data_IF_079918888715
#
_entry.id   IF_079918888715
#
_cell.length_a   1.000
_cell.length_b   1.000
_cell.length_c   1.000
_cell.angle_alpha   90.00
_cell.angle_beta   90.00
_cell.angle_gamma   90.00
#
_symmetry.space_group_name_H-M   'P 1'
#
loop_
_entity.id
_entity.type
_entity.pdbx_description
1 polymer ?
#
# COMPACT_ATOMS: atom_id res chain seq x y z
N UNK A 1 -17.69 21.79 -9.29
CA UNK A 1 -16.77 21.51 -7.99
C UNK A 1 -16.30 20.37 -7.75
N UNK A 2 -15.71 19.61 -8.90
CA UNK A 2 -15.12 18.02 -8.83
C UNK A 2 -14.38 18.10 -7.93
N UNK A 3 -14.93 17.26 -7.01
CA UNK A 3 -14.53 16.81 -5.74
C UNK A 3 -13.16 15.44 -6.49
N UNK A 4 -11.82 16.08 -6.27
CA UNK A 4 -10.61 15.76 -6.49
C UNK A 4 -10.53 15.01 -5.74
N UNK A 5 -10.78 13.89 -5.68
CA UNK A 5 -11.06 12.46 -4.45
C UNK A 5 -9.64 12.29 -3.87
N UNK A 6 -8.82 12.53 -3.00
CA UNK A 6 -7.41 11.84 -2.83
C UNK A 6 -7.40 10.57 -2.56
N UNK A 7 -6.74 9.55 -3.83
CA UNK A 7 -7.00 8.04 -3.57
C UNK A 7 -6.28 7.58 -2.46
N UNK A 8 -5.08 8.14 -2.10
CA UNK A 8 -4.38 8.22 -0.69
C UNK A 8 -4.18 9.17 0.29
N UNK A 9 -3.94 8.81 1.41
CA UNK A 9 -3.63 9.77 2.87
C UNK A 9 -2.67 10.11 2.90
N UNK A 10 -1.94 11.66 2.79
CA UNK A 10 -1.11 12.08 3.02
C UNK A 10 -0.36 11.99 4.64
N UNK A 11 -1.63 11.79 5.76
CA UNK A 11 -0.93 11.35 7.39
C UNK A 11 -1.05 10.27 7.18
N UNK A 12 -1.69 9.20 6.35
CA UNK A 12 -0.86 7.95 6.48
C UNK A 12 0.14 7.92 5.42
N UNK A 13 0.31 8.30 4.93
CA UNK A 13 1.78 8.50 4.04
C UNK A 13 2.73 8.48 5.37
N UNK A 14 2.73 10.23 6.05
CA UNK A 14 3.26 10.25 6.98
C UNK A 14 3.87 9.07 8.09
N UNK A 15 2.24 8.25 8.72
CA UNK A 15 2.42 7.34 9.69
C UNK A 15 3.59 5.89 8.65
N UNK A 16 3.24 5.79 7.95
CA UNK A 16 3.93 4.82 7.63
C UNK A 16 4.98 5.26 7.29
N UNK A 17 6.06 6.43 6.93
CA UNK A 17 6.92 7.03 7.29
C UNK A 17 7.82 6.61 8.33
N UNK A 18 7.14 7.05 9.62
CA UNK A 18 7.39 6.36 10.67
C UNK A 18 8.08 5.21 10.71
N UNK A 19 7.94 4.00 10.02
CA UNK A 19 8.22 2.69 10.15
C UNK A 19 8.91 2.80 8.24
N UNK A 20 9.69 4.01 7.85
CA UNK A 20 10.16 4.05 6.69
C UNK A 20 11.18 3.31 6.56
N UNK A 21 11.91 3.35 7.50
CA UNK A 21 13.03 2.22 7.11
C UNK A 21 12.77 0.85 6.17
N UNK A 22 11.57 0.48 6.28
CA UNK A 22 10.83 -0.86 5.75
C UNK A 22 10.76 -0.51 4.15
N UNK A 23 10.44 0.71 3.97
CA UNK A 23 9.82 1.21 2.41
C UNK A 23 8.55 1.25 2.69
N UNK A 24 7.84 1.25 3.32
CA UNK A 24 5.94 0.93 3.43
C UNK A 24 5.20 2.11 2.31
N UNK A 25 5.70 3.35 3.29
CA UNK A 25 5.71 4.55 2.59
C UNK A 25 5.34 4.83 0.89
N UNK A 26 6.37 3.98 0.58
CA UNK A 26 6.68 3.91 -1.55
C UNK A 26 5.88 3.02 -1.54
N UNK A 27 5.88 1.93 -1.36
CA UNK A 27 4.44 1.03 -1.49
C UNK A 27 3.18 1.25 -1.80
N UNK A 28 2.93 2.66 -0.88
CA UNK A 28 1.96 3.07 -0.55
C UNK A 28 1.47 3.82 -1.46
N UNK A 29 2.20 4.42 -1.92
CA UNK A 29 2.09 5.78 -3.03
C UNK A 29 2.76 4.72 -4.58
N UNK A 30 2.27 3.11 -4.51
CA UNK A 30 2.53 2.50 -5.80
C UNK A 30 4.32 2.69 -6.73
N UNK A 31 5.14 3.17 -5.38
CA UNK A 31 6.48 2.68 -6.04
C UNK A 31 7.29 1.35 -5.64
N UNK A 32 6.74 0.33 -5.81
CA UNK A 32 7.00 -0.53 -5.34
C UNK A 32 8.90 -1.05 -5.62
N UNK A 33 9.31 -0.49 -6.72
CA UNK A 33 10.59 -0.76 -6.89
C UNK A 33 11.64 -0.20 -6.42
N UNK A 34 11.28 1.03 -6.21
CA UNK A 34 11.73 2.08 -4.94
C UNK A 34 11.52 1.54 -3.61
N UNK A 35 10.11 1.07 -3.05
CA UNK A 35 10.17 0.65 -2.09
C UNK A 35 11.22 -1.02 -1.85
N UNK A 36 11.27 -1.44 -3.07
CA UNK A 36 12.11 -3.19 -2.69
C UNK A 36 13.52 -2.52 -2.59
N UNK A 37 14.09 -1.26 -2.87
CA UNK A 37 15.25 -1.21 -2.95
C UNK A 37 15.45 -0.42 -1.26
N UNK A 38 14.38 0.57 -0.91
CA UNK A 38 14.60 1.28 0.68
C UNK A 38 14.14 -0.18 1.71
N UNK A 39 13.76 -1.19 1.17
CA UNK A 39 14.04 -2.15 2.49
C UNK A 39 14.97 -2.78 2.05
N UNK A 40 15.87 -3.69 1.37
CA UNK A 40 16.63 -4.43 1.37
C UNK A 40 18.08 -3.22 2.15
N UNK A 41 17.88 -1.56 2.06
CA UNK A 41 19.04 -0.87 1.76
C UNK A 41 18.96 0.14 3.21
N UNK A 42 17.82 -0.47 4.18
CA UNK A 42 17.27 0.47 5.45
C UNK A 42 16.79 1.72 5.42
N UNK A 43 16.50 2.09 3.49
CA UNK A 43 16.20 3.09 3.40
C UNK A 43 17.33 4.17 2.58
N UNK A 44 18.14 3.40 2.37
CA UNK A 44 19.45 4.04 2.17
C UNK A 44 20.20 4.15 3.47
N UNK A 45 20.44 3.48 4.27
CA UNK A 45 21.53 3.93 5.32
C UNK A 45 20.89 5.05 6.52
N UNK A 46 19.41 4.93 6.15
CA UNK A 46 19.17 6.39 7.20
C UNK A 46 18.62 7.84 6.35
N UNK A 47 19.43 8.03 5.63
CA UNK A 47 19.44 9.30 4.59
C UNK A 47 18.47 9.31 3.60
N UNK A 48 17.83 8.39 2.82
CA UNK A 48 16.70 8.49 2.46
C UNK A 48 15.54 8.18 2.75
N UNK A 49 15.16 7.72 4.04
CA UNK A 49 14.42 8.33 4.65
C UNK A 49 14.06 9.59 5.32
N UNK A 50 15.09 10.42 5.39
CA UNK A 50 15.29 11.74 5.88
C UNK A 50 14.37 12.62 4.69
N UNK A 51 15.08 12.42 3.67
CA UNK A 51 14.64 12.52 2.72
C UNK A 51 13.07 12.70 1.99
N UNK A 52 12.68 11.24 2.24
CA UNK A 52 11.17 10.86 2.13
C UNK A 52 10.38 12.04 2.73
N UNK A 53 10.11 12.73 3.71
CA UNK A 53 9.47 14.03 4.12
C UNK A 53 9.28 14.58 3.67
N UNK A 54 10.44 15.45 2.47
CA UNK A 54 9.98 16.14 1.23
C UNK A 54 9.39 15.16 0.01
N UNK A 55 9.32 13.96 0.14
CA UNK A 55 9.32 13.73 -1.65
C UNK A 55 7.58 12.91 -1.31
N UNK A 56 6.94 12.81 0.69
CA UNK A 56 5.85 12.19 0.41
C UNK A 56 4.65 13.48 -0.66
N UNK A 57 4.65 14.45 -0.46
CA UNK A 57 3.59 15.45 -0.80
C UNK A 57 3.86 15.58 -3.09
N UNK A 58 4.71 14.97 -2.99
CA UNK A 58 5.29 14.62 -4.61
C UNK A 58 4.74 13.24 -5.18
N UNK A 59 4.89 12.06 -3.90
CA UNK A 59 4.47 10.96 -4.40
C UNK A 59 2.76 10.93 -4.08
N UNK A 60 2.59 11.74 -3.35
CA UNK A 60 0.69 11.65 -3.11
C UNK A 60 0.26 11.85 -4.15
N UNK A 61 0.95 13.50 -5.31
CA UNK A 61 0.23 14.00 -6.12
C UNK A 61 0.61 12.91 -7.81
N UNK A 62 1.61 12.60 -7.27
CA UNK A 62 1.35 10.94 -8.58
C UNK A 62 0.66 10.27 -8.81
N UNK A 63 0.23 9.54 -6.98
CA UNK A 63 -0.72 8.21 -6.87
C UNK A 63 -1.80 9.00 -7.59
N UNK A 64 -1.96 10.21 -6.98
CA UNK A 64 -4.24 10.34 -7.28
C UNK A 64 -3.96 10.69 -8.94
N UNK A 65 -2.55 11.14 -9.95
CA UNK A 65 -2.52 10.89 -11.02
C UNK A 65 -2.75 9.20 -11.80
N UNK A 66 -2.52 8.27 -10.91
CA UNK A 66 -2.46 7.15 -11.45
C UNK A 66 -3.25 6.63 -11.29
N UNK A 67 -3.73 6.41 -9.99
CA UNK A 67 -4.77 5.46 -9.23
C UNK A 67 -6.16 6.08 -9.33
N UNK A 68 -7.06 5.24 -9.37
CA UNK A 68 -8.98 5.74 -9.53
C UNK A 68 -9.65 5.37 -8.27
N UNK A 69 -9.91 6.52 -7.61
CA UNK A 69 -10.76 6.18 -6.48
C UNK A 69 -12.13 5.49 -6.49
N UNK A 70 -12.66 4.95 -5.86
CA UNK A 70 -13.58 3.91 -5.85
C UNK A 70 -14.36 3.47 -4.58
N UNK A 71 -14.91 2.76 -4.67
CA UNK A 71 -15.62 1.83 -3.21
C UNK A 71 -14.74 1.27 -2.53
N UNK A 72 -13.39 0.74 -3.08
CA UNK A 72 -12.74 0.02 -2.10
C UNK A 72 -10.99 1.40 -1.71
N UNK A 73 -11.42 1.98 -0.80
CA UNK A 73 -10.13 2.81 0.10
C UNK A 73 -9.01 2.03 -0.19
N UNK A 74 -8.01 2.38 -1.13
CA UNK A 74 -6.26 2.23 -0.90
C UNK A 74 -6.00 2.69 0.62
N UNK A 75 -6.06 3.65 1.33
CA UNK A 75 -5.69 3.91 2.58
C UNK A 75 -6.35 2.67 3.60
N UNK A 76 -7.79 2.61 3.74
CA UNK A 76 -7.84 1.65 4.51
C UNK A 76 -7.62 0.04 4.17
N UNK A 77 -7.64 -0.48 2.85
CA UNK A 77 -6.74 -1.62 2.13
C UNK A 77 -5.46 -1.80 3.12
N UNK A 78 -4.46 -0.61 2.71
CA UNK A 78 -3.10 -0.74 3.23
C UNK A 78 -2.83 -0.64 4.95
N UNK A 79 -4.07 -0.23 5.80
CA UNK A 79 -4.23 -0.10 7.26
C UNK A 79 -4.67 -1.84 7.37
N UNK A 80 -5.09 -2.17 6.86
CA UNK A 80 -5.48 -3.85 6.65
C UNK A 80 -4.63 -4.64 6.50
N UNK A 81 -3.72 -4.42 5.45
CA UNK A 81 -2.36 -5.24 5.19
C UNK A 81 -1.87 -5.09 6.08
N UNK A 82 -1.31 -3.81 7.15
CA UNK A 82 -0.12 -3.79 7.64
C UNK A 82 -0.50 -4.45 8.43
N UNK A 83 -1.88 -4.60 9.96
CA UNK A 83 -2.24 -5.03 10.58
C UNK A 83 -2.67 -5.97 10.72
N UNK A 84 -3.37 -6.66 9.75
CA UNK A 84 -4.41 -7.57 9.25
C UNK A 84 -3.80 -8.30 8.24
N UNK A 85 -3.20 -8.46 7.44
CA UNK A 85 -2.61 -8.63 5.88
C UNK A 85 -2.17 -10.50 6.24
N UNK A 86 -1.51 -11.04 7.49
CA UNK A 86 -1.22 -12.33 7.33
C UNK A 86 -2.64 -13.37 7.19
N UNK A 87 -3.77 -12.72 8.10
CA UNK A 87 -5.04 -12.83 8.03
C UNK A 87 -5.67 -12.56 6.70
N UNK A 88 -5.07 -12.32 6.11
CA UNK A 88 -6.20 -11.74 4.55
C UNK A 88 -7.26 -11.09 4.27
N UNK A 89 -7.00 -10.35 6.01
CA UNK A 89 -8.44 -9.59 5.96
C UNK A 89 -8.93 -8.01 4.63
N UNK A 90 -7.26 -7.76 4.81
CA UNK A 90 -7.41 -6.89 3.08
C UNK A 90 -7.66 -7.51 2.09
N UNK A 91 -7.58 -8.62 1.98
CA UNK A 91 -8.41 -8.97 0.98
C UNK A 91 -9.86 -9.41 0.62
N UNK A 92 -10.38 -9.83 2.06
CA UNK A 92 -11.61 -9.75 2.15
C UNK A 92 -12.45 -8.31 1.82
N UNK A 93 -11.45 -7.68 2.53
CA UNK A 93 -12.36 -5.90 2.34
C UNK A 93 -12.32 -5.32 0.79
N UNK A 94 -11.28 -5.99 -0.13
CA UNK A 94 -11.26 -5.68 -1.70
C UNK A 94 -12.58 -7.03 -2.16
N UNK A 95 -13.29 -7.84 -1.65
CA UNK A 95 -13.96 -8.58 -1.64
C UNK A 95 -13.98 -10.25 -2.41
N UNK A 96 -12.03 -10.37 -2.08
CA UNK A 96 -11.56 -11.43 -2.68
C UNK A 96 -11.88 -12.68 -1.62
N UNK A 97 -13.27 -13.17 -1.28
CA UNK A 97 -13.03 -13.81 -0.28
C UNK A 97 -12.14 -15.06 -0.39
N UNK A 98 -12.17 -15.81 -1.32
CA UNK A 98 -11.50 -16.93 -1.57
C UNK A 98 -10.38 -16.81 -1.61
N UNK A 99 -9.25 -16.19 -1.84
CA UNK A 99 -8.17 -15.81 -1.46
C UNK A 99 -7.94 -15.09 -0.07
N UNK A 100 -8.67 -14.54 0.62
CA UNK A 100 -8.50 -14.24 1.94
C UNK A 100 -9.23 -15.15 2.89
N UNK A 101 -10.12 -16.10 2.68
CA UNK A 101 -9.83 -17.42 3.49
C UNK A 101 -8.45 -18.17 3.52
N UNK A 102 -7.84 -18.20 2.58
CA UNK A 102 -6.83 -18.89 2.02
C UNK A 102 -5.48 -18.43 2.85
N UNK A 103 -5.32 -17.21 3.15
CA UNK A 103 -5.08 -16.51 3.84
C UNK A 103 -4.73 -16.77 5.33
N UNK A 104 -5.92 -16.88 5.63
CA UNK A 104 -6.78 -16.83 7.31
C UNK A 104 -6.05 -18.56 7.40
N UNK A 105 -6.13 -19.47 6.36
CA UNK A 105 -6.37 -20.83 6.60
C UNK A 105 -4.41 -20.94 6.69
N UNK A 106 -3.56 -20.31 6.21
CA UNK A 106 -2.16 -20.26 5.81
C UNK A 106 -1.37 -19.34 5.93
N UNK A 107 -2.23 -18.68 6.94
CA UNK A 107 -1.32 -17.15 7.17
C UNK A 107 -0.87 -16.20 6.48
N UNK A 108 -1.45 -16.32 5.15
CA UNK A 108 -0.99 -15.25 3.85
C UNK A 108 -0.05 -16.13 3.17
N UNK A 109 -0.14 -17.64 3.11
CA UNK A 109 1.16 -18.69 2.27
C UNK A 109 2.44 -18.70 3.01
N UNK A 110 2.60 -18.77 4.25
CA UNK A 110 3.73 -18.52 5.27
C UNK A 110 4.46 -17.22 4.80
N UNK A 111 3.72 -16.02 4.73
CA UNK A 111 3.84 -14.65 4.75
C UNK A 111 4.73 -14.56 3.26
N UNK A 112 4.95 -15.45 2.62
CA UNK A 112 5.33 -15.24 0.44
C UNK A 112 3.71 -14.40 0.29
N UNK A 113 2.90 -14.66 0.36
CA UNK A 113 1.53 -13.73 0.24
C UNK A 113 1.51 -12.44 0.45
N UNK A 114 2.13 -12.16 1.54
CA UNK A 114 1.66 -11.10 2.21
C UNK A 114 3.03 -10.28 1.73
N UNK A 115 3.99 -10.50 0.97
CA UNK A 115 5.12 -9.61 0.13
C UNK A 115 4.85 -9.46 -0.81
N UNK A 116 3.89 -10.58 -1.58
CA UNK A 116 2.95 -10.15 -2.95
C UNK A 116 2.04 -9.00 -3.06
N UNK A 117 1.31 -8.91 -1.54
CA UNK A 117 0.57 -8.20 -1.89
C UNK A 117 1.23 -6.50 -1.49
N UNK A 118 2.23 -6.53 -1.06
CA UNK A 118 3.01 -4.83 -1.01
C UNK A 118 3.31 -4.66 -2.15
N UNK A 119 3.64 -5.37 -2.92
CA UNK A 119 3.82 -5.01 -4.46
C UNK A 119 2.54 -4.67 -5.29
N UNK A 120 1.91 -5.60 -5.19
CA UNK A 120 0.54 -5.41 -6.10
C UNK A 120 -0.79 -4.76 -5.55
N UNK A 121 -1.05 -4.45 -4.39
CA UNK A 121 -1.74 -4.27 -3.83
C UNK A 121 -2.73 -2.93 -4.43
N UNK A 122 -2.19 -2.02 -4.96
CA UNK A 122 -2.85 -0.34 -5.33
C UNK A 122 -3.16 -0.85 -6.47
N UNK A 123 -2.44 -1.74 -7.57
CA UNK A 123 -2.96 -2.54 -8.61
C UNK A 123 -4.19 -3.21 -8.55
N UNK A 124 -4.07 -4.07 -7.67
CA UNK A 124 -5.49 -4.57 -6.96
C UNK A 124 -6.64 -4.00 -7.20
N UNK A 125 -6.42 -3.22 -6.44
CA UNK A 125 -7.60 -1.92 -5.66
C UNK A 125 -8.36 -1.29 -7.04
N UNK A 126 -7.22 -0.98 -7.91
CA UNK A 126 -7.67 0.02 -9.17
C UNK A 126 -8.35 -0.84 -10.07
N UNK A 127 -8.05 -2.12 -10.44
CA UNK A 127 -8.57 -3.11 -10.80
C UNK A 127 -9.82 -3.27 -10.35
N UNK A 128 -10.30 -2.99 -8.95
CA UNK A 128 -11.25 -3.49 -8.54
C UNK A 128 -12.83 -2.38 -8.95
N UNK A 129 -11.82 -1.05 -8.49
CA UNK A 129 -12.58 0.33 -8.35
C UNK A 129 -12.99 0.56 -10.19
N UNK A 130 -12.35 0.02 -10.95
CA UNK A 130 -12.59 0.31 -12.50
C UNK A 130 -13.80 -1.10 -12.71
N UNK A 131 -13.91 -1.75 -11.98
CA UNK A 131 -15.15 -2.85 -12.37
C UNK A 131 -16.36 -2.78 -11.59
N UNK A 132 -16.52 -1.24 -11.25
CA UNK A 132 -17.56 -0.93 -10.08
C UNK A 132 -18.22 0.43 -10.84
#
# INVERSE_FOLDING_TARGET
>A
MTLTGDTHSKTIGYILWLFGFTGAHRFYYGKPVTGTIWFFTLGLLGIGWLIDLFLIPSMDRQADLRFQPGVVNYSVAWILLTFLGLFGIHRMYMGKWFTGLLYLCTLGLLGIGYLYDYWTLNDQITIVNRST
#
